data_IF_527417738467
#
_entry.id   IF_527417738467
#
_cell.length_a   1.000
_cell.length_b   1.000
_cell.length_c   1.000
_cell.angle_alpha   90.00
_cell.angle_beta   90.00
_cell.angle_gamma   90.00
#
_symmetry.space_group_name_H-M   'P 1'
#
loop_
_entity.id
_entity.type
_entity.pdbx_description
1 polymer ?
#
# COMPACT_ATOMS: atom_id res chain seq x y z
N UNK A 1 -13.63 -12.95 -10.41
CA UNK A 1 -12.75 -12.80 -11.47
C UNK A 1 -12.86 -11.61 -12.36
N UNK A 2 -12.02 -11.02 -13.12
CA UNK A 2 -11.79 -9.87 -13.87
C UNK A 2 -12.41 -10.65 -15.14
N UNK A 3 -13.01 -9.81 -15.58
CA UNK A 3 -13.60 -10.50 -16.89
C UNK A 3 -12.58 -10.09 -18.33
N UNK A 4 -12.43 -10.89 -19.06
CA UNK A 4 -11.80 -10.97 -20.45
C UNK A 4 -11.57 -9.42 -21.00
N UNK A 5 -12.96 -9.29 -21.54
CA UNK A 5 -12.56 -7.62 -21.70
C UNK A 5 -11.84 -6.32 -20.69
N UNK A 6 -11.95 -7.32 -19.89
CA UNK A 6 -11.12 -6.08 -18.58
C UNK A 6 -9.64 -6.27 -18.80
N UNK A 7 -9.56 -7.44 -18.54
CA UNK A 7 -8.06 -7.92 -19.04
C UNK A 7 -7.56 -7.66 -20.86
N UNK A 8 -8.01 -7.82 -21.52
CA UNK A 8 -7.81 -7.02 -22.80
C UNK A 8 -6.90 -5.90 -22.60
N UNK A 9 -8.39 -4.95 -22.28
CA UNK A 9 -8.11 -3.08 -22.04
C UNK A 9 -6.90 -2.80 -21.01
N UNK A 10 -6.40 -4.08 -20.04
CA UNK A 10 -5.15 -3.55 -19.17
C UNK A 10 -3.97 -4.23 -19.49
N UNK A 11 -4.35 -5.20 -20.31
CA UNK A 11 -2.90 -5.77 -21.42
C UNK A 11 -2.43 -4.78 -22.69
N UNK A 12 -3.97 -3.99 -23.17
CA UNK A 12 -3.37 -2.90 -24.34
C UNK A 12 -2.80 -1.63 -23.51
N UNK A 13 -2.89 -1.36 -22.17
CA UNK A 13 -1.83 -0.47 -21.70
C UNK A 13 -0.44 -0.39 -21.58
N UNK A 14 -0.02 -2.00 -21.82
CA UNK A 14 1.54 -2.34 -21.84
C UNK A 14 2.00 -1.83 -23.46
N UNK A 15 0.91 -1.51 -24.26
CA UNK A 15 1.61 -1.00 -25.34
C UNK A 15 2.40 0.53 -25.33
N UNK A 16 1.70 1.01 -24.24
CA UNK A 16 1.90 2.60 -23.98
C UNK A 16 3.08 2.97 -23.53
N UNK A 17 3.97 1.60 -22.86
CA UNK A 17 5.12 1.57 -22.79
C UNK A 17 6.47 1.08 -23.29
N UNK A 18 7.68 1.26 -23.31
CA UNK A 18 8.53 0.79 -23.94
C UNK A 18 8.81 -0.78 -24.17
N UNK A 19 8.93 -1.97 -25.05
CA UNK A 19 8.85 -2.87 -25.07
C UNK A 19 10.00 -3.45 -24.18
N UNK A 20 8.77 -4.70 -22.93
CA UNK A 20 9.74 -5.17 -22.17
C UNK A 20 9.72 -4.50 -20.94
N UNK A 21 9.58 -2.98 -20.67
CA UNK A 21 9.75 -2.13 -19.56
C UNK A 21 8.93 -2.51 -18.50
N UNK A 22 7.18 -2.38 -19.16
CA UNK A 22 6.56 -2.70 -18.24
C UNK A 22 6.12 -4.31 -18.27
N UNK A 23 5.48 -4.88 -17.27
CA UNK A 23 4.86 -5.80 -17.20
C UNK A 23 3.93 -5.82 -15.35
N UNK A 24 2.92 -6.79 -16.06
CA UNK A 24 1.88 -7.38 -14.73
C UNK A 24 1.87 -8.42 -14.47
N UNK A 25 1.74 -8.89 -13.04
CA UNK A 25 2.37 -9.98 -12.60
C UNK A 25 1.09 -10.14 -11.82
N UNK A 26 0.71 -11.74 -11.56
CA UNK A 26 -0.54 -12.13 -10.78
C UNK A 26 0.63 -13.51 -10.04
N UNK A 27 0.34 -13.02 -8.61
CA UNK A 27 0.65 -14.10 -7.34
C UNK A 27 -0.80 -14.69 -7.06
N UNK A 28 -0.83 -16.24 -7.34
CA UNK A 28 -1.84 -16.89 -6.68
C UNK A 28 -2.39 -17.19 -5.25
N UNK A 29 -3.43 -16.66 -4.55
CA UNK A 29 -3.22 -16.87 -3.21
C UNK A 29 -4.76 -18.18 -3.10
N UNK A 30 -4.49 -18.37 -2.01
CA UNK A 30 -4.73 -19.32 -1.76
C UNK A 30 -4.12 -20.78 -1.15
N UNK A 31 -4.95 -22.08 -1.17
CA UNK A 31 -4.41 -23.31 -0.10
C UNK A 31 -4.02 -22.48 1.34
N UNK A 32 -2.53 -22.60 1.81
CA UNK A 32 -1.98 -22.33 3.43
C UNK A 32 -2.47 -21.09 3.79
N UNK A 33 -2.97 -19.74 2.73
CA UNK A 33 -3.11 -18.66 3.08
C UNK A 33 -4.73 -18.50 3.50
N UNK A 34 -5.44 -19.45 2.90
CA UNK A 34 -6.94 -19.47 3.28
C UNK A 34 -7.24 -19.72 4.69
N UNK A 35 -6.20 -20.73 4.83
CA UNK A 35 -5.92 -21.74 6.68
C UNK A 35 -6.11 -20.41 7.99
N UNK A 36 -4.89 -19.25 7.53
CA UNK A 36 -4.54 -18.80 8.31
C UNK A 36 -5.15 -17.69 8.79
N UNK A 37 -5.81 -17.02 10.10
CA UNK A 37 -6.51 -16.42 10.43
C UNK A 37 -5.83 -14.78 9.78
N UNK A 38 -6.52 -13.93 9.21
CA UNK A 38 -6.72 -12.38 8.62
C UNK A 38 -5.88 -11.28 10.18
N UNK A 39 -6.02 -11.76 11.12
CA UNK A 39 -5.37 -11.29 12.46
C UNK A 39 -4.05 -12.30 13.33
N UNK A 40 -3.51 -13.34 12.65
CA UNK A 40 -2.73 -13.69 13.14
C UNK A 40 -1.33 -13.02 13.14
N UNK A 41 -0.96 -12.88 12.23
CA UNK A 41 0.05 -11.50 12.02
C UNK A 41 -0.34 -10.21 11.67
N UNK A 42 0.27 -9.69 11.47
CA UNK A 42 -0.05 -8.32 10.85
C UNK A 42 -0.56 -7.96 9.17
N UNK A 43 0.23 -8.69 8.50
CA UNK A 43 -0.56 -9.16 6.93
C UNK A 43 -1.57 -9.87 7.06
N UNK A 44 -3.07 -9.35 6.68
CA UNK A 44 -4.10 -9.50 6.71
C UNK A 44 -4.70 -10.14 5.57
N UNK A 45 -4.02 -10.08 4.55
CA UNK A 45 -4.53 -10.91 3.05
C UNK A 45 -4.66 -12.10 2.75
N UNK A 46 -5.53 -12.67 3.50
CA UNK A 46 -5.92 -14.26 3.99
C UNK A 46 -6.89 -14.83 2.62
N UNK A 47 -8.16 -15.50 3.48
CA UNK A 47 -9.17 -16.10 3.10
C UNK A 47 -9.91 -14.78 2.06
N UNK A 48 -10.85 -15.43 0.89
CA UNK A 48 -11.44 -14.74 0.38
C UNK A 48 -10.63 -13.76 -0.37
N UNK A 49 -9.19 -13.68 -0.98
CA UNK A 49 -8.44 -13.29 -1.95
C UNK A 49 -8.16 -14.61 -3.06
N UNK A 50 -8.05 -14.21 -4.23
CA UNK A 50 -7.93 -15.01 -5.27
C UNK A 50 -6.66 -14.95 -5.85
N UNK A 51 -5.81 -13.71 -5.65
CA UNK A 51 -4.74 -13.36 -6.41
C UNK A 51 -4.31 -12.12 -5.80
N UNK A 52 -3.16 -11.87 -6.03
CA UNK A 52 -2.21 -10.31 -5.59
C UNK A 52 -1.84 -9.79 -7.20
N UNK A 53 -2.22 -8.82 -7.44
CA UNK A 53 -1.53 -8.29 -8.57
C UNK A 53 -0.74 -6.96 -8.77
N UNK A 54 0.13 -6.98 -9.14
CA UNK A 54 1.16 -5.98 -8.83
C UNK A 54 1.93 -5.47 -10.73
N UNK A 55 1.42 -4.30 -10.62
CA UNK A 55 1.80 -3.32 -11.88
C UNK A 55 3.02 -2.75 -11.69
N UNK A 56 4.11 -2.88 -12.60
CA UNK A 56 4.91 -2.61 -12.48
C UNK A 56 6.29 -1.99 -14.35
N UNK A 57 6.84 -0.85 -14.21
CA UNK A 57 7.56 -0.19 -15.11
C UNK A 57 9.28 -0.16 -14.50
N UNK A 58 9.96 -0.43 -15.61
CA UNK A 58 11.56 -0.43 -15.33
C UNK A 58 11.81 0.84 -16.10
N UNK A 59 12.67 1.76 -16.29
CA UNK A 59 13.40 2.28 -16.99
C UNK A 59 14.80 2.54 -16.50
N UNK A 60 15.65 3.24 -17.72
CA UNK A 60 17.34 3.80 -17.27
C UNK A 60 16.95 5.53 -16.44
N UNK A 61 17.46 5.23 -15.91
CA UNK A 61 17.80 6.79 -14.91
C UNK A 61 18.32 7.58 -15.85
N UNK A 62 17.89 8.59 -16.42
CA UNK A 62 18.47 9.44 -17.83
C UNK A 62 19.01 10.73 -17.02
N UNK A 63 18.06 11.39 -15.45
CA UNK A 63 18.24 12.33 -15.19
C UNK A 63 17.01 12.89 -15.40
N UNK A 64 16.28 13.10 -16.37
CA UNK A 64 14.78 13.85 -17.01
C UNK A 64 13.45 13.56 -15.51
N UNK A 65 13.54 14.20 -15.59
CA UNK A 65 12.01 14.28 -14.34
C UNK A 65 10.60 14.23 -15.34
N UNK A 66 11.20 14.82 -16.45
CA UNK A 66 9.40 14.69 -17.44
C UNK A 66 9.62 13.17 -17.74
N UNK A 67 10.66 12.19 -18.12
CA UNK A 67 10.84 10.82 -18.42
C UNK A 67 10.07 10.04 -17.12
N UNK A 68 10.79 9.86 -16.66
CA UNK A 68 10.23 9.68 -14.47
C UNK A 68 8.64 9.79 -14.45
N UNK A 69 8.24 11.38 -14.66
CA UNK A 69 7.29 11.21 -14.45
C UNK A 69 6.24 10.45 -15.08
N UNK A 70 6.38 10.67 -16.65
CA UNK A 70 5.94 9.75 -18.11
C UNK A 70 5.59 8.15 -17.25
N UNK A 71 6.38 7.63 -16.73
CA UNK A 71 6.31 6.18 -16.23
C UNK A 71 5.57 6.11 -14.87
N UNK A 72 5.84 7.25 -14.02
CA UNK A 72 5.00 7.00 -12.47
C UNK A 72 3.85 7.43 -13.35
N UNK A 73 3.36 7.90 -14.22
CA UNK A 73 1.78 8.51 -15.04
C UNK A 73 0.76 7.27 -15.28
N UNK A 74 2.12 6.07 -16.28
CA UNK A 74 1.86 5.12 -16.93
C UNK A 74 1.45 4.01 -15.41
N UNK A 75 2.04 3.76 -14.58
CA UNK A 75 1.84 2.97 -13.69
C UNK A 75 0.34 3.91 -13.11
N UNK A 76 0.47 4.77 -12.60
CA UNK A 76 -1.33 5.39 -12.08
C UNK A 76 -2.26 5.30 -12.65
N UNK A 77 -2.04 5.04 -14.03
CA UNK A 77 -2.95 5.23 -14.56
C UNK A 77 -3.61 3.56 -14.84
N UNK A 78 -2.69 2.50 -15.04
CA UNK A 78 -3.19 1.15 -14.91
C UNK A 78 -3.69 0.90 -13.20
N UNK A 79 -3.22 1.65 -12.49
CA UNK A 79 -3.63 1.32 -11.10
C UNK A 79 -5.12 1.78 -10.51
N UNK A 80 -5.57 3.47 -11.69
CA UNK A 80 -6.47 3.69 -11.57
C UNK A 80 -8.08 3.10 -11.95
N UNK A 81 -7.08 2.62 -13.55
CA UNK A 81 -8.04 1.55 -14.53
C UNK A 81 -9.11 0.88 -13.48
N UNK A 82 -8.25 -0.59 -12.76
CA UNK A 82 -8.18 -0.97 -12.06
C UNK A 82 -9.02 -1.35 -11.41
N UNK A 83 -9.63 0.25 -10.75
CA UNK A 83 -9.89 0.97 -9.30
C UNK A 83 -11.13 -0.74 -9.09
N UNK A 84 -12.65 -0.05 -9.90
CA UNK A 84 -13.76 -1.32 -9.85
C UNK A 84 -13.61 -2.53 -9.65
N UNK A 85 -12.57 -3.74 -10.07
CA UNK A 85 -12.19 -4.83 -10.88
C UNK A 85 -10.83 -5.41 -9.35
N UNK A 86 -10.97 -4.50 -8.37
CA UNK A 86 -10.28 -4.94 -7.10
C UNK A 86 -10.73 -5.10 -5.77
N UNK A 87 -10.08 -5.42 -4.93
CA UNK A 87 -10.66 -5.16 -3.36
C UNK A 87 -11.13 -3.84 -3.60
N UNK A 88 -11.99 -3.33 -2.70
CA UNK A 88 -12.80 -2.08 -2.04
C UNK A 88 -13.19 -2.21 -0.30
N UNK A 89 -12.48 -1.14 0.17
CA UNK A 89 -13.34 -1.04 1.65
C UNK A 89 -12.52 -1.61 2.99
N UNK A 90 -10.86 -1.31 2.66
CA UNK A 90 -10.28 -0.37 1.86
C UNK A 90 -9.49 -1.08 0.75
N UNK A 91 -9.18 -0.66 -0.46
CA UNK A 91 -8.20 -1.16 -1.82
C UNK A 91 -7.06 -1.60 -0.78
N UNK A 92 -7.17 -2.93 -1.03
CA UNK A 92 -6.10 -3.52 -0.23
C UNK A 92 -4.14 -3.64 -0.83
N UNK A 93 -3.58 -2.91 -0.13
CA UNK A 93 -1.89 -3.40 -0.54
C UNK A 93 -1.26 -4.04 0.12
N UNK A 94 -0.22 -3.98 -0.47
CA UNK A 94 1.02 -4.96 0.38
C UNK A 94 2.49 -3.79 0.44
N UNK A 95 2.19 -4.05 1.99
CA UNK A 95 3.35 -3.31 2.48
C UNK A 95 4.90 -3.59 2.03
N UNK A 96 5.30 -4.08 1.67
CA UNK A 96 6.49 -4.78 0.87
C UNK A 96 6.81 -4.07 -0.34
N UNK A 97 5.47 -3.90 -0.86
CA UNK A 97 5.70 -3.13 -2.18
C UNK A 97 5.37 -1.49 -1.68
N UNK A 98 6.30 -0.81 -1.73
CA UNK A 98 5.83 0.27 -0.57
C UNK A 98 5.25 1.77 -1.49
N UNK A 99 3.90 1.90 -1.45
CA UNK A 99 3.78 2.89 -2.46
C UNK A 99 2.84 3.90 -1.51
N UNK A 100 3.71 4.93 -2.06
CA UNK A 100 3.41 6.87 -1.02
C UNK A 100 2.00 6.99 -2.06
N UNK A 101 1.93 6.76 -2.97
CA UNK A 101 0.62 7.11 -3.92
C UNK A 101 -0.82 7.00 -2.47
N UNK A 102 -0.63 6.04 -1.98
CA UNK A 102 -1.86 5.39 -1.01
C UNK A 102 -1.80 6.84 0.40
N UNK A 103 -0.95 7.66 0.71
CA UNK A 103 -1.09 8.60 1.81
C UNK A 103 0.31 8.93 2.10
N UNK A 104 0.95 9.60 2.78
CA UNK A 104 1.77 10.00 3.84
C UNK A 104 1.57 10.08 5.55
N UNK A 105 2.75 10.54 5.75
CA UNK A 105 2.64 10.96 7.36
C UNK A 105 3.18 12.04 7.21
N UNK A 106 2.86 12.88 7.78
CA UNK A 106 3.13 14.40 8.05
C UNK A 106 4.88 14.65 8.22
N UNK A 107 5.75 15.49 6.84
CA UNK A 107 7.08 15.45 7.18
C UNK A 107 7.46 16.43 8.58
N UNK A 108 7.17 17.14 9.00
CA UNK A 108 7.46 17.70 10.51
C UNK A 108 6.01 17.62 11.52
N UNK A 109 6.30 17.11 12.84
CA UNK A 109 5.26 17.22 13.69
C UNK A 109 4.92 15.98 13.65
N UNK A 110 3.56 15.68 14.67
CA UNK A 110 2.74 14.43 14.91
C UNK A 110 2.25 14.23 14.31
N UNK A 111 2.04 12.86 13.26
CA UNK A 111 0.71 12.25 12.61
C UNK A 111 -0.05 11.78 13.42
N UNK A 112 -1.76 12.47 13.12
CA UNK A 112 -2.74 11.55 13.86
C UNK A 112 -3.09 10.00 13.43
N UNK A 113 -4.11 9.49 14.19
CA UNK A 113 -4.56 8.04 14.34
C UNK A 113 -5.09 8.30 12.53
N UNK A 114 -5.94 8.71 12.77
CA UNK A 114 -7.05 8.90 11.37
C UNK A 114 -6.02 9.27 10.20
N UNK A 115 -5.60 10.24 9.72
CA UNK A 115 -4.29 10.54 8.66
C UNK A 115 -3.25 9.14 8.41
N UNK A 116 -3.19 8.38 9.49
CA UNK A 116 -2.40 7.55 9.19
C UNK A 116 -3.09 6.19 8.71
N UNK A 117 -4.14 6.47 9.49
CA UNK A 117 -5.48 4.87 8.74
C UNK A 117 -5.83 4.73 7.31
N UNK A 118 -5.85 6.19 6.67
CA UNK A 118 -5.69 6.15 5.25
C UNK A 118 -5.17 5.08 4.44
N UNK A 119 -3.46 4.96 4.56
CA UNK A 119 -3.03 3.87 4.07
C UNK A 119 -2.70 2.51 4.75
N UNK A 120 -2.95 3.08 6.02
CA UNK A 120 -2.46 2.11 7.15
C UNK A 120 -3.61 0.88 7.39
N UNK A 121 -4.74 1.10 6.62
CA UNK A 121 -5.82 0.33 6.73
C UNK A 121 -5.88 -0.49 5.40
N UNK A 122 -5.20 0.20 4.36
CA UNK A 122 -4.90 -0.64 3.12
C UNK A 122 -4.00 -1.74 3.47
N UNK A 123 -3.15 -1.48 3.92
CA UNK A 123 -2.15 -2.67 4.17
C UNK A 123 -1.97 -3.87 5.32
N UNK A 124 -2.63 -3.48 6.22
CA UNK A 124 -3.12 -3.97 7.22
C UNK A 124 -4.82 -4.48 7.97
N UNK A 125 -5.54 -3.69 6.89
CA UNK A 125 -7.19 -3.65 7.56
C UNK A 125 -7.10 -3.69 8.92
N UNK A 126 -8.02 -4.29 9.42
CA UNK A 126 -7.89 -4.27 11.25
C UNK A 126 -6.73 -4.41 12.25
N UNK A 127 -5.98 -5.22 11.87
CA UNK A 127 -4.81 -5.25 12.84
C UNK A 127 -4.02 -3.68 12.86
N UNK A 128 -4.84 -3.29 11.67
CA UNK A 128 -3.85 -1.50 12.03
C UNK A 128 -4.10 -0.61 13.11
N UNK A 129 -5.05 -1.07 14.24
CA UNK A 129 -5.55 -0.69 15.47
C UNK A 129 -4.35 -1.53 16.64
N UNK A 130 -4.11 -2.59 16.21
CA UNK A 130 -3.07 -3.58 16.87
C UNK A 130 -2.29 -3.09 16.89
N UNK A 131 -1.14 -2.68 15.95
CA UNK A 131 -0.24 -2.60 15.66
C UNK A 131 0.14 -0.93 16.55
N UNK A 132 -0.99 -0.20 15.84
CA UNK A 132 -0.85 1.63 16.43
C UNK A 132 -0.66 1.28 18.36
N UNK A 133 -1.37 -0.09 18.86
CA UNK A 133 -1.34 -0.20 20.18
C UNK A 133 0.54 -0.28 20.82
N UNK A 134 0.91 -1.60 19.81
CA UNK A 134 1.96 -1.97 20.11
C UNK A 134 3.40 -1.17 20.08
N UNK A 135 3.21 -0.01 18.92
CA UNK A 135 4.18 0.96 18.51
C UNK A 135 4.15 1.99 19.87
N UNK A 136 2.70 2.92 20.54
CA UNK A 136 2.50 3.65 21.63
C UNK A 136 3.71 3.01 22.46
N UNK A 137 3.59 1.33 22.60
CA UNK A 137 4.19 1.24 23.96
C UNK A 137 5.49 0.66 24.01
N UNK A 138 6.19 0.58 22.77
CA UNK A 138 7.73 0.26 22.30
C UNK A 138 7.72 1.57 21.81
N UNK A 139 7.86 2.35 21.06
CA UNK A 139 8.26 3.61 21.08
C UNK A 139 7.07 5.11 21.18
N UNK A 140 7.22 5.28 22.21
CA UNK A 140 5.80 6.36 22.29
C UNK A 140 7.07 7.92 21.69
N UNK A 141 7.74 7.74 22.00
CA UNK A 141 8.25 9.01 21.17
C UNK A 141 8.54 9.14 20.01
N UNK A 142 8.05 8.01 19.47
CA UNK A 142 8.39 8.05 17.89
C UNK A 142 9.50 8.09 17.37
N UNK A 143 10.41 7.67 17.61
CA UNK A 143 12.33 7.92 17.44
C UNK A 143 12.36 6.99 15.73
N UNK A 144 11.40 5.86 15.96
CA UNK A 144 11.68 4.54 14.50
C UNK A 144 10.82 5.14 13.49
N UNK A 145 10.53 6.25 12.76
CA UNK A 145 9.78 7.03 11.63
C UNK A 145 10.18 6.99 10.37
N UNK A 146 8.95 6.88 9.41
CA UNK A 146 9.13 7.26 8.05
C UNK A 146 7.92 7.51 7.34
N UNK A 147 7.88 7.94 6.24
CA UNK A 147 6.74 8.46 5.79
C UNK A 147 5.75 7.58 5.68
N UNK A 148 5.61 6.23 6.25
CA UNK A 148 4.22 5.64 5.81
C UNK A 148 4.45 4.77 7.53
N UNK A 149 5.54 5.19 8.63
CA UNK A 149 5.87 4.71 9.61
C UNK A 149 4.37 4.32 10.30
N UNK A 150 3.73 3.67 10.94
CA UNK A 150 2.65 3.50 12.03
C UNK A 150 3.22 4.51 13.22
N UNK A 151 2.01 5.01 13.45
CA UNK A 151 2.20 6.19 14.28
C UNK A 151 1.96 5.80 16.21
N UNK A 152 2.37 6.52 17.25
CA UNK A 152 1.67 6.19 18.07
C UNK A 152 1.00 6.89 18.61
N UNK A 153 -0.22 6.56 20.01
CA UNK A 153 -1.11 7.59 20.30
C UNK A 153 -0.09 8.82 20.73
N UNK A 154 -1.39 9.86 20.38
CA UNK A 154 -0.64 10.93 21.57
C UNK A 154 -0.62 10.71 22.85
N UNK A 155 0.37 10.59 23.66
CA UNK A 155 0.90 10.52 24.88
C UNK A 155 0.19 12.02 25.39
N UNK A 156 -0.65 11.85 26.54
CA UNK A 156 -0.63 12.77 27.54
C UNK A 156 0.02 12.94 27.97
N UNK A 157 0.91 14.31 27.85
CA UNK A 157 2.15 14.75 28.81
C UNK A 157 1.52 14.89 29.89
N UNK A 158 1.32 14.21 31.11
CA UNK A 158 1.35 14.76 32.67
C UNK A 158 2.45 15.58 32.90
N UNK A 159 1.99 17.17 32.26
CA UNK A 159 2.87 18.63 32.82
C UNK A 159 2.76 17.89 34.51
N UNK A 160 4.32 17.66 34.12
CA UNK A 160 4.60 17.83 35.66
C UNK A 160 5.58 19.11 35.94
N UNK A 161 4.44 19.25 36.92
CA UNK A 161 3.94 20.61 37.34
C UNK A 161 5.47 20.63 37.72
N UNK A 162 6.37 22.14 37.49
CA UNK A 162 7.17 23.14 38.26
C UNK A 162 6.29 23.67 39.24
#
# INVERSE_FOLDING_TARGET
PISEKVLDAIFEKLYEEEVGRAWIQWYPYGAKMNEIPESEIPFPHRAGNIYSVLYFVEWEEDGDIATTESHLNWIRSAYNYMTPYVTKNPRASYVNYRDLDLGRNNFKGPTSYAQASIWGTKYFKKNFNRLVRVKTKVDPTNFFRNEQSIPPFPTQQKKRGD
#
